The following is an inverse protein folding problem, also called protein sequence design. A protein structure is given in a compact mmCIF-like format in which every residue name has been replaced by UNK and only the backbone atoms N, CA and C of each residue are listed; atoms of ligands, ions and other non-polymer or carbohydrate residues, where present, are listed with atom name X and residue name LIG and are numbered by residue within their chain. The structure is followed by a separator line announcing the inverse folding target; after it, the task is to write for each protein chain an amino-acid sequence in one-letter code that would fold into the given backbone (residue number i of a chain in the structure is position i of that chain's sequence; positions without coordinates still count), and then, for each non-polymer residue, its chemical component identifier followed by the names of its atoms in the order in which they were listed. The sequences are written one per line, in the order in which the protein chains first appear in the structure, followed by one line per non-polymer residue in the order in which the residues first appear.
data_IF_500953880484
#
_entry.id   IF_500953880484
#
_cell.length_a   1.000
_cell.length_b   1.000
_cell.length_c   1.000
_cell.angle_alpha   90.00
_cell.angle_beta   90.00
_cell.angle_gamma   90.00
#
_symmetry.space_group_name_H-M   'P 1'
#
loop_
_entity.id
_entity.type
_entity.pdbx_description
1 polymer ?
#
# COMPACT_ATOMS: atom_id res chain seq x y z
N UNK A 1 14.98 -24.54 -25.04
CA UNK A 1 14.91 -24.10 -23.80
C UNK A 1 13.61 -23.87 -23.12
N UNK A 2 12.91 -24.50 -21.58
CA UNK A 2 11.94 -24.40 -21.37
C UNK A 2 10.78 -23.58 -21.62
N UNK A 3 9.43 -24.11 -22.29
CA UNK A 3 8.45 -23.52 -22.70
C UNK A 3 7.77 -23.37 -21.44
N UNK A 4 7.66 -24.54 -20.43
CA UNK A 4 6.93 -24.62 -19.59
C UNK A 4 7.35 -23.57 -18.17
N UNK A 5 8.29 -22.47 -18.12
CA UNK A 5 8.49 -21.68 -17.19
C UNK A 5 8.23 -20.39 -17.69
N UNK A 6 8.09 -20.15 -19.03
CA UNK A 6 7.69 -19.55 -19.28
C UNK A 6 6.34 -19.02 -19.38
N UNK A 7 5.34 -20.45 -19.64
CA UNK A 7 3.78 -19.84 -19.37
C UNK A 7 3.83 -19.43 -17.96
N UNK A 8 4.14 -20.47 -17.12
CA UNK A 8 4.20 -20.27 -14.95
C UNK A 8 4.28 -18.82 -15.21
N UNK A 9 5.38 -18.24 -15.40
CA UNK A 9 5.31 -16.64 -15.10
C UNK A 9 4.48 -16.46 -16.09
N UNK A 10 4.03 -16.19 -17.05
CA UNK A 10 2.57 -15.47 -17.76
C UNK A 10 1.30 -15.73 -17.29
N UNK A 11 1.79 -16.92 -16.78
CA UNK A 11 0.61 -16.97 -16.02
C UNK A 11 0.03 -16.81 -14.40
N UNK A 12 1.48 -16.48 -13.75
CA UNK A 12 1.98 -15.38 -12.56
C UNK A 12 1.74 -13.79 -12.84
N UNK A 13 1.85 -13.92 -13.95
CA UNK A 13 1.54 -11.91 -14.22
C UNK A 13 -0.05 -12.05 -14.98
N UNK A 14 -0.19 -12.85 -15.19
CA UNK A 14 -1.84 -13.15 -15.58
C UNK A 14 -2.61 -13.08 -14.26
N UNK A 15 -2.61 -13.88 -13.48
CA UNK A 15 -3.34 -14.47 -12.10
C UNK A 15 -2.86 -13.84 -10.71
N UNK A 16 -2.13 -13.53 -10.36
CA UNK A 16 -1.07 -13.00 -8.99
C UNK A 16 -1.81 -11.98 -9.03
N UNK A 17 -0.55 -10.83 -8.29
CA UNK A 17 -0.86 -9.46 -7.80
C UNK A 17 -0.18 -8.53 -8.54
N UNK A 18 -0.32 -9.07 -9.76
CA UNK A 18 -0.07 -7.72 -11.29
C UNK A 18 1.98 -7.66 -10.97
N UNK A 19 1.92 -6.77 -11.54
CA UNK A 19 3.17 -6.06 -12.41
C UNK A 19 4.17 -5.97 -11.11
N UNK A 20 3.33 -5.16 -10.14
CA UNK A 20 4.02 -4.36 -9.03
C UNK A 20 4.58 -5.19 -8.14
N UNK A 21 3.87 -6.07 -7.76
CA UNK A 21 3.98 -6.96 -6.35
C UNK A 21 5.07 -8.22 -6.74
N UNK A 22 4.75 -9.03 -8.08
CA UNK A 22 4.98 -10.31 -8.63
C UNK A 22 6.19 -9.92 -9.52
N UNK A 23 6.87 -8.63 -9.71
CA UNK A 23 7.97 -8.32 -10.16
C UNK A 23 8.99 -9.19 -10.11
N UNK A 24 10.09 -9.72 -8.94
CA UNK A 24 10.86 -10.49 -8.75
C UNK A 24 10.37 -12.02 -8.81
N UNK A 25 9.75 -12.49 -8.09
CA UNK A 25 8.86 -13.98 -8.74
C UNK A 25 8.50 -14.38 -10.26
N UNK A 26 8.47 -12.71 -11.01
CA UNK A 26 7.38 -13.36 -11.82
C UNK A 26 8.93 -13.61 -13.41
N UNK A 27 9.63 -12.50 -13.02
CA UNK A 27 10.67 -12.29 -13.87
C UNK A 27 11.98 -13.34 -13.38
N UNK A 28 12.60 -13.46 -12.72
CA UNK A 28 13.91 -13.56 -12.17
C UNK A 28 13.86 -15.01 -10.92
N UNK A 29 12.74 -15.61 -10.93
CA UNK A 29 13.15 -17.18 -10.02
C UNK A 29 13.88 -17.92 -11.29
N UNK A 30 14.49 -18.59 -10.67
CA UNK A 30 16.15 -19.44 -11.54
C UNK A 30 15.26 -20.68 -12.68
N UNK A 31 14.01 -20.38 -13.06
CA UNK A 31 13.57 -21.22 -14.27
C UNK A 31 13.29 -20.47 -14.89
N UNK A 32 12.89 -19.03 -14.81
CA UNK A 32 11.89 -18.36 -15.79
C UNK A 32 12.64 -17.58 -16.94
N UNK A 33 12.05 -17.36 -18.36
CA UNK A 33 12.63 -16.68 -19.09
C UNK A 33 12.35 -15.54 -19.67
N UNK A 34 11.54 -14.89 -18.98
CA UNK A 34 10.79 -13.64 -19.30
C UNK A 34 11.44 -12.51 -19.08
N UNK A 35 12.05 -12.21 -18.40
CA UNK A 35 13.49 -11.23 -17.98
C UNK A 35 14.15 -10.96 -19.20
N UNK A 36 14.81 -12.44 -19.57
CA UNK A 36 15.67 -12.14 -20.82
C UNK A 36 15.21 -12.25 -21.68
N UNK A 37 14.16 -12.58 -22.13
CA UNK A 37 13.24 -12.68 -23.29
C UNK A 37 12.88 -10.67 -23.82
N UNK A 38 12.49 -10.14 -22.56
CA UNK A 38 12.18 -8.76 -22.48
C UNK A 38 13.40 -7.84 -22.54
N UNK A 39 14.71 -8.22 -22.18
CA UNK A 39 15.92 -7.56 -22.01
C UNK A 39 15.46 -6.89 -20.70
N UNK A 40 15.35 -7.45 -19.92
CA UNK A 40 15.20 -7.27 -18.19
C UNK A 40 16.54 -7.60 -17.48
N UNK A 41 17.59 -6.85 -16.59
CA UNK A 41 18.46 -7.42 -16.50
C UNK A 41 17.95 -8.23 -14.97
N UNK A 42 18.66 -8.86 -14.10
CA UNK A 42 18.46 -9.11 -12.74
C UNK A 42 19.18 -7.96 -11.85
N UNK A 43 19.99 -7.39 -11.99
CA UNK A 43 21.06 -6.67 -11.24
C UNK A 43 20.65 -5.52 -11.41
N UNK A 44 19.68 -4.68 -12.11
CA UNK A 44 18.98 -3.55 -12.13
C UNK A 44 18.14 -2.85 -11.29
N UNK A 45 18.14 -1.86 -10.67
CA UNK A 45 17.48 -1.83 -9.95
C UNK A 45 15.64 -1.73 -10.03
N UNK A 46 14.95 -2.01 -8.66
CA UNK A 46 13.77 -2.56 -8.98
C UNK A 46 12.93 -1.76 -9.68
N UNK A 47 12.90 -0.53 -9.96
CA UNK A 47 12.45 0.60 -10.05
C UNK A 47 12.55 0.60 -11.97
N UNK A 48 13.95 0.46 -12.18
CA UNK A 48 14.42 0.33 -13.84
C UNK A 48 13.23 -0.94 -14.42
N UNK A 49 13.55 -2.08 -13.70
CA UNK A 49 13.01 -3.63 -13.98
C UNK A 49 11.19 -3.47 -14.49
N UNK A 50 10.57 -2.65 -13.26
CA UNK A 50 9.22 -2.87 -13.30
C UNK A 50 9.05 -1.51 -14.25
N UNK A 51 9.58 -0.13 -14.47
CA UNK A 51 9.68 0.23 -15.94
C UNK A 51 9.95 -0.54 -16.85
N UNK A 52 10.69 -1.27 -17.25
CA UNK A 52 10.80 -2.02 -18.29
C UNK A 52 9.84 -2.85 -18.64
N UNK A 53 9.10 -3.53 -17.46
CA UNK A 53 7.89 -4.32 -17.97
C UNK A 53 6.48 -3.99 -17.93
N UNK A 54 6.63 -2.56 -17.69
CA UNK A 54 5.35 -1.76 -17.66
C UNK A 54 5.77 -1.38 -19.39
N UNK A 55 6.80 -0.97 -19.59
CA UNK A 55 6.51 -0.80 -21.07
C UNK A 55 6.72 -1.65 -22.53
N UNK A 56 6.89 -3.23 -22.20
CA UNK A 56 6.63 -3.60 -22.71
C UNK A 56 5.18 -4.46 -22.67
N UNK A 57 4.49 -4.46 -21.79
CA UNK A 57 3.34 -4.90 -21.65
C UNK A 57 2.57 -3.95 -22.09
N UNK A 58 2.71 -2.36 -21.94
CA UNK A 58 1.98 -1.36 -22.74
C UNK A 58 1.83 -1.81 -24.40
N UNK A 59 3.15 -1.82 -25.05
CA UNK A 59 3.32 -2.24 -26.29
C UNK A 59 2.67 -3.03 -26.82
N UNK A 60 1.92 -4.81 -25.86
CA UNK A 60 1.26 -5.57 -26.30
C UNK A 60 -0.27 -5.48 -26.26
N UNK A 61 -0.43 -4.38 -25.22
CA UNK A 61 -1.58 -4.34 -25.15
C UNK A 61 -2.27 -3.56 -25.77
N UNK A 62 -1.62 -2.71 -27.04
CA UNK A 62 -1.80 -2.03 -27.92
C UNK A 62 -1.63 -2.75 -29.25
N UNK A 63 -1.58 -3.94 -29.06
CA UNK A 63 -1.41 -4.89 -30.21
C UNK A 63 -3.25 -5.64 -30.23
N UNK A 64 -3.58 -5.51 -28.88
CA UNK A 64 -5.22 -5.91 -28.97
C UNK A 64 -5.90 -5.56 -29.75
N UNK A 65 -7.26 -6.41 -30.50
CA UNK A 65 -7.89 -6.13 -31.53
C UNK A 65 -9.23 -5.18 -30.55
N UNK A 66 -9.32 -5.51 -29.37
CA UNK A 66 -10.30 -4.96 -28.98
C UNK A 66 -10.03 -3.49 -28.04
N UNK A 67 -10.84 -2.34 -28.31
CA UNK A 67 -10.73 -1.20 -27.30
C UNK A 67 -10.88 -1.30 -26.41
N UNK A 68 -11.64 -1.95 -26.01
CA UNK A 68 -11.98 -2.40 -24.20
C UNK A 68 -10.65 -3.05 -23.35
N UNK A 69 -10.53 -4.05 -24.11
CA UNK A 69 -9.03 -4.96 -23.80
C UNK A 69 -8.11 -3.57 -23.58
N UNK A 70 -7.56 -2.98 -24.75
CA UNK A 70 -6.88 -2.20 -24.70
C UNK A 70 -6.88 -0.92 -23.45
N UNK A 71 -7.76 -0.76 -22.90
CA UNK A 71 -8.15 -0.11 -22.08
C UNK A 71 -7.93 -0.68 -20.73
N UNK A 72 -8.33 -1.80 -20.65
CA UNK A 72 -9.04 -2.72 -19.27
C UNK A 72 -7.44 -3.71 -18.54
N UNK A 73 -6.70 -3.85 -19.64
CA UNK A 73 -5.24 -4.79 -19.15
C UNK A 73 -4.58 -4.05 -18.37
N UNK A 74 -4.06 -2.38 -19.10
CA UNK A 74 -3.35 -1.77 -18.19
C UNK A 74 -3.64 -1.87 -16.40
N UNK A 75 -4.89 -1.51 -16.27
CA UNK A 75 -5.32 -1.55 -15.16
C UNK A 75 -5.67 -3.03 -14.13
N UNK A 76 -5.86 -3.81 -14.67
CA UNK A 76 -6.20 -4.94 -14.29
C UNK A 76 -4.17 -6.06 -14.12
N UNK A 77 -4.05 -5.27 -14.99
CA UNK A 77 -2.21 -5.50 -14.53
C UNK A 77 -1.84 -4.82 -13.60
N UNK A 78 -2.28 -4.00 -13.36
CA UNK A 78 -1.38 -2.77 -12.17
C UNK A 78 -0.37 -2.25 -12.63
N UNK A 79 0.02 -1.91 -14.50
CA UNK A 79 0.36 -1.14 -14.49
C UNK A 79 0.79 0.85 -13.92
N UNK A 80 -0.99 0.82 -13.93
CA UNK A 80 -0.50 2.24 -13.03
C UNK A 80 -0.64 2.19 -11.37
N UNK A 81 0.18 3.16 -11.37
CA UNK A 81 0.35 3.21 -9.35
C UNK A 81 -1.21 4.16 -8.62
N UNK A 82 -1.97 2.58 -8.00
CA UNK A 82 -2.94 2.36 -7.72
C UNK A 82 -2.92 1.75 -6.54
N UNK A 83 -2.73 2.27 -5.15
CA UNK A 83 -2.34 1.80 -4.11
C UNK A 83 -3.36 0.26 -3.37
N UNK A 84 -4.58 1.22 -4.36
CA UNK A 84 -5.72 -0.39 -3.69
C UNK A 84 -5.49 -1.90 -4.47
N UNK A 85 -5.43 -1.06 -5.88
CA UNK A 85 -5.47 -2.10 -6.85
C UNK A 85 -4.09 -3.03 -6.50
N UNK A 86 -2.92 -2.71 -6.12
CA UNK A 86 -1.86 -3.21 -5.86
C UNK A 86 -1.84 -4.35 -4.57
N UNK A 87 -2.65 -3.87 -3.59
CA UNK A 87 -2.93 -4.90 -2.61
C UNK A 87 -3.89 -6.13 -2.87
N UNK A 88 -4.50 -6.36 -4.32
CA UNK A 88 -5.73 -6.99 -4.21
C UNK A 88 -5.03 -7.93 -5.70
N UNK A 89 -5.68 -9.29 -5.43
CA UNK A 89 -5.38 -10.28 -6.21
C UNK A 89 -6.28 -10.44 -7.86
N UNK A 90 -5.99 -10.90 -9.01
CA UNK A 90 -7.07 -10.69 -9.81
C UNK A 90 -8.19 -10.09 -9.87
N UNK A 91 -8.82 -11.34 -8.93
CA UNK A 91 -10.23 -11.41 -7.89
C UNK A 91 -10.60 -10.07 -7.79
N UNK A 92 -9.86 -9.70 -6.88
CA UNK A 92 -10.50 -8.40 -6.05
C UNK A 92 -9.99 -7.40 -7.00
N UNK A 93 -9.36 -7.44 -8.02
CA UNK A 93 -8.83 -6.26 -8.89
C UNK A 93 -10.73 -6.04 -10.04
N UNK A 94 -10.75 -6.90 -10.34
CA UNK A 94 -12.11 -7.12 -10.73
C UNK A 94 -13.27 -6.68 -10.49
N UNK A 95 -13.34 -7.06 -8.79
CA UNK A 95 -14.50 -6.70 -7.78
C UNK A 95 -14.33 -4.79 -7.72
N UNK A 96 -12.84 -4.39 -7.55
CA UNK A 96 -12.80 -3.07 -7.24
C UNK A 96 -13.28 -2.17 -8.26
N UNK A 97 -13.04 -2.72 -9.53
CA UNK A 97 -13.16 -2.34 -10.74
C UNK A 97 -14.37 -1.83 -10.81
N UNK A 98 -15.14 -2.92 -10.74
CA UNK A 98 -16.73 -3.19 -11.28
C UNK A 98 -17.29 -1.96 -10.29
N UNK A 99 -16.70 -1.89 -8.89
CA UNK A 99 -17.33 -0.94 -7.91
C UNK A 99 -17.33 0.29 -8.17
N UNK A 100 -15.85 0.63 -8.64
CA UNK A 100 -15.40 2.08 -9.03
C UNK A 100 -15.71 2.32 -10.29
N UNK A 101 -16.78 1.60 -11.58
CA UNK A 101 -16.95 1.94 -12.76
C UNK A 101 -18.25 1.09 -12.62
N UNK A 102 -19.54 1.28 -12.18
CA UNK A 102 -20.87 0.65 -12.20
C UNK A 102 -21.75 0.80 -13.25
N UNK A 103 -21.27 2.46 -14.01
CA UNK A 103 -21.94 2.40 -15.53
C UNK A 103 -21.39 2.23 -16.50
N UNK A 104 -20.53 1.45 -16.55
CA UNK A 104 -19.73 0.92 -17.56
C UNK A 104 -20.00 -0.51 -18.17
N UNK A 105 -21.12 -0.94 -17.61
CA UNK A 105 -22.01 -2.45 -17.62
C UNK A 105 -21.02 -3.84 -17.81
N UNK A 106 -19.67 -3.63 -16.87
CA UNK A 106 -18.58 -4.54 -16.74
C UNK A 106 -19.38 -5.67 -15.81
N UNK A 107 -19.72 -6.56 -16.25
CA UNK A 107 -19.49 -8.39 -15.17
C UNK A 107 -18.33 -8.62 -15.30
N UNK A 108 -18.08 -9.40 -14.22
CA UNK A 108 -16.49 -9.60 -13.79
C UNK A 108 -16.32 -11.41 -14.72
N UNK A 109 -17.29 -11.42 -15.36
CA UNK A 109 -17.45 -12.71 -16.51
C UNK A 109 -16.98 -12.21 -17.58
N UNK A 110 -17.35 -10.67 -17.77
CA UNK A 110 -16.62 -9.84 -19.37
C UNK A 110 -15.07 -10.11 -18.95
N UNK A 111 -14.74 -9.05 -18.09
CA UNK A 111 -13.68 -9.00 -17.49
C UNK A 111 -12.32 -9.99 -17.68
N UNK A 112 -12.94 -11.42 -16.97
CA UNK A 112 -12.18 -12.53 -17.46
C UNK A 112 -12.18 -12.92 -18.99
N UNK A 113 -12.90 -12.90 -19.57
CA UNK A 113 -12.59 -13.15 -20.46
C UNK A 113 -11.79 -11.98 -21.50
N UNK A 114 -11.97 -11.08 -21.21
CA UNK A 114 -11.20 -9.94 -22.09
C UNK A 114 -9.77 -10.20 -21.61
N UNK A 115 -9.21 -10.60 -20.54
CA UNK A 115 -8.07 -10.90 -19.86
C UNK A 115 -7.59 -12.32 -20.69
N UNK A 116 -8.13 -13.43 -20.29
CA UNK A 116 -7.97 -14.72 -21.06
C UNK A 116 -7.28 -14.17 -22.67
N UNK A 117 -7.88 -13.28 -23.24
CA UNK A 117 -7.79 -13.10 -24.74
C UNK A 117 -6.11 -12.78 -24.97
N UNK A 118 -6.20 -12.09 -23.10
CA UNK A 118 -4.73 -10.54 -23.47
C UNK A 118 -3.19 -11.76 -23.22
N UNK A 119 -3.88 -13.07 -23.25
CA UNK A 119 -2.51 -14.30 -22.60
C UNK A 119 -1.67 -14.60 -24.16
N UNK A 120 -2.38 -15.13 -25.15
CA UNK A 120 -1.93 -15.04 -26.01
C UNK A 120 -0.69 -13.61 -26.71
N UNK A 121 -1.57 -12.49 -26.53
CA UNK A 121 -0.40 -11.39 -26.77
C UNK A 121 0.71 -11.07 -26.26
N UNK A 122 0.75 -11.64 -24.96
CA UNK A 122 1.37 -11.33 -24.27
C UNK A 122 2.46 -13.01 -24.71
N UNK A 123 1.92 -14.24 -25.07
CA UNK A 123 3.33 -14.82 -25.14
C UNK A 123 3.97 -15.18 -26.49
N UNK A 124 3.05 -14.28 -27.67
CA UNK A 124 3.69 -14.21 -29.14
C UNK A 124 4.65 -12.68 -28.34
N UNK A 125 4.37 -11.41 -27.85
CA UNK A 125 5.59 -10.91 -27.66
C UNK A 125 7.45 -11.93 -26.81
N UNK A 126 7.03 -12.49 -26.52
CA UNK A 126 8.11 -13.19 -25.88
C UNK A 126 8.69 -14.24 -27.44
N UNK A 127 8.13 -14.00 -28.08
CA UNK A 127 9.00 -15.17 -29.48
C UNK A 127 9.49 -14.43 -30.60
N UNK A 128 8.89 -12.76 -30.14
CA UNK A 128 9.11 -11.60 -31.67
C UNK A 128 10.48 -11.25 -31.04
N UNK A 129 11.04 -10.81 -32.14
CA UNK A 129 12.38 -9.28 -32.30
C UNK A 129 11.77 -8.03 -31.52
N UNK A 130 12.04 -8.13 -29.93
CA UNK A 130 11.68 -6.84 -29.51
C UNK A 130 12.08 -5.57 -29.60
N UNK A 131 12.09 -4.22 -29.67
CA UNK A 131 12.79 -3.08 -30.53
C UNK A 131 13.46 -2.68 -29.27
N UNK A 132 14.55 -1.89 -29.23
CA UNK A 132 15.02 -0.89 -27.94
C UNK A 132 13.96 -0.19 -27.69
N UNK A 133 14.46 -0.59 -26.07
CA UNK A 133 13.09 0.65 -25.29
C UNK A 133 13.91 1.88 -25.73
N UNK A 134 13.00 2.94 -26.11
CA UNK A 134 13.65 4.46 -26.31
C UNK A 134 14.07 4.85 -24.99
N UNK A 135 15.42 5.34 -24.66
CA UNK A 135 15.83 5.90 -23.65
C UNK A 135 14.99 7.33 -22.42
N UNK A 136 14.17 7.87 -23.33
CA UNK A 136 13.15 9.19 -23.03
C UNK A 136 11.63 8.07 -22.17
N UNK A 137 11.34 7.13 -23.23
CA UNK A 137 10.34 6.44 -22.65
C UNK A 137 10.35 5.94 -21.29
N UNK A 138 11.59 5.10 -21.03
CA UNK A 138 12.20 4.28 -20.18
C UNK A 138 12.56 5.83 -19.05
N UNK A 139 12.93 6.59 -19.29
CA UNK A 139 13.68 7.71 -17.90
C UNK A 139 11.86 8.39 -17.54
N UNK A 140 10.91 8.85 -18.02
CA UNK A 140 9.63 8.87 -17.86
C UNK A 140 9.03 8.08 -17.03
N UNK A 141 8.82 6.79 -17.39
CA UNK A 141 8.55 5.52 -16.40
C UNK A 141 9.52 5.21 -14.93
N UNK A 142 10.56 5.27 -15.20
CA UNK A 142 11.36 5.24 -13.86
C UNK A 142 11.54 6.62 -13.12
N UNK A 143 10.82 7.74 -13.57
CA UNK A 143 10.20 9.17 -12.94
C UNK A 143 8.92 8.90 -12.50
N UNK A 144 8.10 8.55 -12.98
CA UNK A 144 6.90 7.90 -12.06
C UNK A 144 6.77 7.55 -11.06
N UNK A 145 7.70 6.36 -11.29
CA UNK A 145 7.93 4.58 -10.35
C UNK A 145 8.33 5.46 -9.35
N UNK A 146 9.59 6.76 -9.31
CA UNK A 146 10.03 7.15 -8.70
C UNK A 146 9.38 8.00 -7.19
N UNK A 147 8.52 8.93 -8.14
CA UNK A 147 7.70 9.77 -7.58
C UNK A 147 6.31 8.91 -6.64
N UNK A 148 5.85 7.75 -7.32
CA UNK A 148 5.41 6.60 -6.80
C UNK A 148 5.92 6.24 -5.20
N UNK A 149 7.46 5.61 -5.17
CA UNK A 149 7.18 4.71 -4.34
C UNK A 149 8.30 6.00 -3.31
N UNK A 150 8.31 7.08 -3.92
CA UNK A 150 8.10 7.87 -2.68
C UNK A 150 7.17 8.98 -1.66
N UNK A 151 5.78 8.56 -2.97
CA UNK A 151 5.04 8.63 -2.03
C UNK A 151 4.59 8.03 -0.97
N UNK A 152 4.94 6.60 -1.65
CA UNK A 152 4.49 5.10 -0.51
C UNK A 152 5.68 5.00 0.35
N UNK A 153 6.89 5.60 0.04
CA UNK A 153 8.07 5.31 1.43
C UNK A 153 7.91 5.94 2.47
N UNK A 154 7.68 7.44 2.03
CA UNK A 154 7.19 8.72 3.10
C UNK A 154 5.71 7.83 4.38
N UNK A 155 5.49 6.99 3.78
CA UNK A 155 4.28 6.67 4.08
C UNK A 155 4.78 4.83 5.03
N UNK A 156 4.89 4.50 6.15
CA UNK A 156 5.18 3.43 7.31
C UNK A 156 3.74 2.62 6.82
N UNK A 157 3.69 1.99 6.37
CA UNK A 157 3.13 0.60 6.23
C UNK A 157 2.27 0.64 7.60
N UNK A 158 1.08 0.39 7.95
CA UNK A 158 0.23 0.10 9.08
C UNK A 158 0.85 -1.61 9.58
N UNK A 159 0.61 -2.39 8.55
CA UNK A 159 1.22 -3.72 8.85
C UNK A 159 2.28 -3.71 9.57
N UNK A 160 3.56 -2.94 8.91
CA UNK A 160 5.01 -2.89 9.33
C UNK A 160 5.11 -2.47 10.62
N UNK A 161 4.25 -1.04 10.86
CA UNK A 161 4.49 -0.64 12.16
C UNK A 161 3.61 -1.30 13.08
N UNK A 162 2.91 -2.17 12.71
CA UNK A 162 2.32 -3.14 14.19
C UNK A 162 2.98 -4.35 13.69
N UNK A 163 3.82 -4.94 13.08
CA UNK A 163 5.00 -5.77 13.76
C UNK A 163 6.27 -5.03 14.17
N UNK A 164 6.43 -3.83 14.33
CA UNK A 164 7.55 -3.23 14.85
C UNK A 164 6.88 -2.80 16.69
N UNK A 165 5.94 -2.17 16.51
CA UNK A 165 5.39 -1.88 18.02
C UNK A 165 5.18 -3.41 18.63
N UNK A 166 4.62 -4.54 18.42
CA UNK A 166 4.97 -5.90 18.66
C UNK A 166 6.37 -6.07 19.26
N UNK A 167 7.24 -5.82 18.36
CA UNK A 167 9.05 -6.09 18.33
C UNK A 167 9.44 -5.43 19.72
N UNK A 168 8.70 -4.12 19.88
CA UNK A 168 9.18 -2.76 20.83
C UNK A 168 9.12 -3.50 22.04
N UNK A 169 8.16 -4.17 22.24
CA UNK A 169 7.75 -5.11 23.89
C UNK A 169 9.27 -5.70 24.10
N UNK A 170 10.19 -6.16 23.19
CA UNK A 170 11.25 -7.01 23.18
C UNK A 170 12.54 -6.38 22.88
N UNK A 171 12.27 -5.24 22.42
CA UNK A 171 13.32 -4.27 21.98
C UNK A 171 13.27 -2.85 21.83
N UNK A 172 14.43 -1.78 21.44
CA UNK A 172 14.34 -0.47 21.89
C UNK A 172 12.82 0.09 21.06
N UNK A 173 12.46 1.12 21.69
CA UNK A 173 10.86 1.72 21.24
C UNK A 173 11.64 2.50 20.06
N UNK A 174 12.95 3.28 19.76
CA UNK A 174 13.19 4.27 18.83
C UNK A 174 13.19 3.59 17.28
N UNK A 175 12.57 2.78 16.82
CA UNK A 175 12.35 2.37 15.50
C UNK A 175 10.91 2.30 15.47
N UNK A 176 9.84 2.29 16.48
CA UNK A 176 8.27 2.64 16.16
C UNK A 176 8.48 3.46 16.54
N UNK A 177 9.26 4.93 16.98
CA UNK A 177 9.14 6.05 17.14
C UNK A 177 9.21 6.46 15.52
N UNK A 178 10.69 6.08 14.98
CA UNK A 178 10.92 6.45 14.04
C UNK A 178 9.59 6.57 12.71
N UNK A 179 9.11 4.94 13.05
CA UNK A 179 7.94 4.72 11.87
C UNK A 179 7.10 5.38 12.63
N UNK A 180 6.72 5.65 13.28
CA UNK A 180 5.11 6.49 13.60
C UNK A 180 5.41 8.22 13.33
N UNK A 181 6.20 8.34 13.18
CA UNK A 181 6.91 9.82 12.78
C UNK A 181 6.39 10.33 11.35
N UNK A 182 7.26 8.85 10.54
CA UNK A 182 6.56 8.75 8.60
C UNK A 182 5.21 7.90 8.50
N UNK A 183 4.46 7.09 9.76
CA UNK A 183 3.45 6.74 9.68
C UNK A 183 2.28 7.79 9.17
N UNK A 184 1.31 7.59 8.13
CA UNK A 184 0.06 8.12 8.19
C UNK A 184 -0.89 7.69 8.78
N UNK A 185 -1.42 8.53 9.99
CA UNK A 185 -2.39 8.14 10.82
C UNK A 185 -3.69 8.65 10.72
N UNK A 186 -5.04 7.97 10.71
CA UNK A 186 -6.36 8.25 10.88
C UNK A 186 -6.35 9.26 12.87
N UNK A 187 -6.76 10.87 12.63
CA UNK A 187 -6.92 11.10 13.58
C UNK A 187 -8.56 11.57 13.93
N UNK A 188 -9.13 11.39 14.66
CA UNK A 188 -10.35 11.59 15.09
C UNK A 188 -10.61 13.23 15.51
N UNK A 189 -11.53 13.61 14.97
CA UNK A 189 -11.94 15.31 15.48
C UNK A 189 -13.65 15.42 15.69
N UNK A 190 -13.29 16.27 17.05
CA UNK A 190 -14.57 16.87 17.74
C UNK A 190 -15.69 17.53 16.42
N UNK A 191 -16.69 17.90 16.61
CA UNK A 191 -17.68 18.41 15.18
C UNK A 191 -17.24 19.95 15.35
N UNK A 192 -16.34 20.70 15.91
CA UNK A 192 -15.68 21.77 15.92
C UNK A 192 -14.47 21.65 15.44
N UNK A 193 -13.97 20.45 15.03
CA UNK A 193 -12.64 20.08 14.10
C UNK A 193 -11.33 20.02 15.27
N UNK A 194 -11.69 20.14 16.35
CA UNK A 194 -10.54 20.15 17.07
C UNK A 194 -10.08 18.41 17.59
N UNK A 195 -8.60 18.22 17.89
CA UNK A 195 -8.14 17.15 18.32
C UNK A 195 -9.12 16.40 19.35
N UNK A 196 -9.28 15.39 19.59
CA UNK A 196 -10.16 14.37 20.30
C UNK A 196 -9.27 14.22 21.82
N UNK A 197 -9.71 14.87 22.99
CA UNK A 197 -8.68 14.22 23.88
C UNK A 197 -9.33 13.26 25.45
N UNK A 198 -8.93 12.24 24.96
CA UNK A 198 -9.45 11.04 26.28
C UNK A 198 -9.13 11.52 27.63
N UNK A 199 -9.51 12.17 28.52
CA UNK A 199 -8.98 11.74 29.75
C UNK A 199 -9.19 10.43 30.90
N UNK A 200 -7.92 9.86 31.15
CA UNK A 200 -7.96 8.41 31.61
C UNK A 200 -7.86 8.86 33.13
N UNK A 201 -8.06 7.98 34.30
CA UNK A 201 -8.04 8.18 35.70
C UNK A 201 -7.41 8.08 36.20
N UNK A 202 -5.78 7.30 35.02
CA UNK A 202 -4.57 6.91 35.94
C UNK A 202 -3.25 7.10 35.14
N UNK A 203 -3.50 7.77 33.92
CA UNK A 203 -2.37 8.00 32.77
C UNK A 203 -2.82 9.13 32.18
N UNK A 204 -3.58 10.15 33.17
CA UNK A 204 -3.79 11.56 32.28
C UNK A 204 -4.31 11.49 31.56
N UNK A 205 -3.85 12.34 30.14
CA UNK A 205 -4.66 13.08 28.80
C UNK A 205 -4.08 12.32 27.78
N UNK A 206 -4.85 12.01 26.62
CA UNK A 206 -4.42 11.06 25.65
C UNK A 206 -4.98 11.26 24.30
N UNK A 207 -4.29 11.74 23.15
CA UNK A 207 -5.08 10.72 21.88
C UNK A 207 -4.90 10.00 21.21
N UNK A 208 -6.48 9.18 20.82
CA UNK A 208 -6.12 8.17 20.38
C UNK A 208 -6.02 8.72 18.77
N UNK A 209 -5.19 7.77 17.85
CA UNK A 209 -4.92 7.73 17.02
C UNK A 209 -4.99 6.65 16.06
N UNK A 210 -5.15 6.29 15.00
CA UNK A 210 -5.06 4.89 14.58
C UNK A 210 -4.23 4.66 12.89
N UNK A 211 -3.83 3.51 12.72
CA UNK A 211 -3.20 3.46 11.47
C UNK A 211 -3.81 3.06 10.41
N UNK A 212 -4.96 2.95 10.74
CA UNK A 212 -5.96 2.92 9.02
C UNK A 212 -7.28 2.92 9.80
N UNK A 213 -8.12 3.53 8.40
CA UNK A 213 -9.31 3.34 8.80
C UNK A 213 -10.54 2.62 9.24
N UNK A 214 -9.74 1.32 8.95
CA UNK A 214 -10.30 0.18 9.32
C UNK A 214 -10.48 -0.16 11.09
N UNK A 215 -9.44 -0.13 11.77
CA UNK A 215 -8.87 0.07 13.08
C UNK A 215 -10.21 1.04 13.97
N UNK A 216 -9.99 2.29 13.36
CA UNK A 216 -10.68 3.39 14.01
C UNK A 216 -12.64 3.03 13.93
N UNK A 217 -12.57 2.66 13.11
CA UNK A 217 -13.96 2.04 12.63
C UNK A 217 -14.64 0.93 13.57
N UNK A 218 -13.16 0.20 13.68
CA UNK A 218 -13.36 -1.15 14.68
C UNK A 218 -13.16 -0.68 16.24
N UNK A 219 -12.57 0.49 16.31
CA UNK A 219 -12.52 0.49 18.01
C UNK A 219 -13.73 1.88 17.78
N UNK A 220 -14.34 2.50 17.01
CA UNK A 220 -15.69 3.26 17.16
C UNK A 220 -16.68 2.41 17.07
N UNK A 221 -17.12 1.36 16.59
CA UNK A 221 -18.07 0.03 16.85
C UNK A 221 -17.79 -0.62 17.82
N UNK A 222 -16.81 -0.61 18.90
CA UNK A 222 -16.56 -1.41 19.83
C UNK A 222 -17.26 -0.70 21.08
N UNK A 223 -16.44 0.64 20.85
CA UNK A 223 -16.54 1.42 22.01
C UNK A 223 -17.96 2.08 22.29
N UNK A 224 -18.52 2.05 21.71
CA UNK A 224 -19.91 2.73 20.93
C UNK A 224 -20.09 4.55 21.89
N UNK A 225 -19.24 5.10 22.48
CA UNK A 225 -19.08 6.41 23.14
C UNK A 225 -18.91 7.28 21.92
N UNK A 226 -19.49 8.70 22.41
CA UNK A 226 -19.35 10.08 22.26
C UNK A 226 -18.32 10.35 22.45
N UNK A 227 -16.85 10.83 21.89
CA UNK A 227 -16.95 11.68 21.10
C UNK A 227 -16.39 10.98 19.96
N UNK A 228 -16.53 9.74 19.68
CA UNK A 228 -15.57 8.95 17.94
C UNK A 228 -17.21 9.09 17.14
N UNK A 229 -17.92 9.29 17.54
CA UNK A 229 -18.50 9.54 15.86
C UNK A 229 -18.78 10.48 15.03
N UNK A 230 -17.44 11.54 15.40
CA UNK A 230 -17.27 12.81 14.97
C UNK A 230 -16.67 12.45 13.00
N UNK A 231 -15.91 13.52 12.87
CA UNK A 231 -15.22 13.69 11.52
C UNK A 231 -13.64 13.16 11.67
N UNK A 232 -13.37 12.45 10.66
CA UNK A 232 -11.71 12.01 11.14
C UNK A 232 -11.02 12.68 9.74
N UNK A 233 -9.91 13.23 9.87
CA UNK A 233 -8.72 13.58 9.07
C UNK A 233 -7.87 12.44 8.86
N UNK A 234 -7.12 12.12 7.89
CA UNK A 234 -5.19 11.62 8.15
C UNK A 234 -4.26 12.85 7.89
N UNK A 235 -3.57 12.51 8.69
CA UNK A 235 -2.29 13.03 8.87
C UNK A 235 -1.00 12.54 9.06
N UNK A 236 0.34 13.05 9.09
CA UNK A 236 1.60 12.48 9.27
C UNK A 236 1.60 12.28 10.76
N UNK A 237 2.04 11.38 11.13
CA UNK A 237 2.93 11.20 12.54
C UNK A 237 3.40 12.32 13.10
N UNK A 238 4.27 12.90 12.33
CA UNK A 238 5.28 13.91 13.19
C UNK A 238 4.65 15.22 12.54
N UNK A 239 3.56 15.27 11.66
CA UNK A 239 2.61 16.95 11.91
C UNK A 239 1.88 16.56 12.91
N UNK A 240 1.34 15.95 13.22
CA UNK A 240 0.65 15.09 14.91
C UNK A 240 0.93 15.55 15.66
N UNK A 241 2.13 15.11 15.80
CA UNK A 241 2.93 15.43 16.75
C UNK A 241 3.35 16.92 17.42
N UNK A 242 3.61 17.67 15.67
CA UNK A 242 3.98 19.11 16.17
C UNK A 242 2.99 19.69 16.38
N UNK A 243 1.43 19.69 15.89
CA UNK A 243 0.38 20.00 16.35
C UNK A 243 0.19 19.98 17.84
N UNK A 244 0.23 18.63 18.25
CA UNK A 244 -0.13 18.49 20.05
C UNK A 244 1.28 18.98 20.86
N UNK A 245 1.96 18.67 20.40
CA UNK A 245 3.28 19.42 21.12
C UNK A 245 3.37 21.13 21.32
N UNK A 246 2.22 21.70 20.00
CA UNK A 246 2.19 23.21 20.08
C UNK A 246 0.75 23.85 20.81
N UNK A 247 -0.25 22.81 20.99
CA UNK A 247 -1.16 22.82 21.84
C UNK A 247 -1.23 22.62 23.25
N UNK A 248 -0.94 21.59 23.57
CA UNK A 248 -0.49 20.88 25.16
C UNK A 248 0.81 20.31 25.18
N UNK A 249 1.41 20.44 26.66
CA UNK A 249 2.59 19.70 27.27
C UNK A 249 2.52 18.43 27.86
N UNK A 250 0.88 18.40 27.86
CA UNK A 250 0.92 17.16 29.06
C UNK A 250 -0.35 16.70 28.16
N UNK A 251 -0.20 16.39 26.97
CA UNK A 251 -1.26 15.01 26.06
C UNK A 251 -0.44 13.77 25.66
N UNK A 252 -0.36 12.57 26.01
CA UNK A 252 0.42 11.67 25.42
C UNK A 252 0.08 11.28 23.86
N UNK A 253 0.02 10.38 22.98
CA UNK A 253 -0.74 9.95 21.49
C UNK A 253 -0.40 8.47 22.23
N UNK A 254 -1.67 7.57 22.14
CA UNK A 254 -1.64 6.42 21.99
C UNK A 254 -2.32 5.99 20.13
N UNK A 255 -1.30 5.00 19.95
CA UNK A 255 -1.90 4.48 18.70
C UNK A 255 -2.60 3.25 18.53
N UNK A 256 -4.03 3.02 17.65
CA UNK A 256 -4.26 1.67 17.48
C UNK A 256 -4.77 0.96 19.47
N UNK A 257 -5.50 1.87 20.20
CA UNK A 257 -5.49 1.52 21.29
C UNK A 257 -6.68 0.69 21.07
N UNK A 258 -6.36 -0.84 22.04
CA UNK A 258 -8.20 -1.65 21.95
C UNK A 258 -9.27 -1.14 22.25
N UNK A 259 -10.46 -2.09 21.53
CA UNK A 259 -11.30 -1.07 21.73
C UNK A 259 -12.00 -1.74 23.41
N UNK A 260 -11.86 -2.86 23.76
CA UNK A 260 -12.26 -3.57 25.16
C UNK A 260 -11.48 -3.15 26.55
N UNK A 261 -12.08 -3.35 27.39
CA UNK A 261 -11.62 -2.73 28.59
C UNK A 261 -10.69 -3.89 29.10
N UNK A 262 -9.43 -3.59 29.18
CA UNK A 262 -8.28 -4.99 30.04
C UNK A 262 -8.71 -5.32 31.19
N UNK A 263 -9.62 -5.76 31.35
CA UNK A 263 -9.28 -7.20 31.70
C UNK A 263 -9.17 -8.53 31.26
N UNK A 264 -9.08 -8.93 30.04
CA UNK A 264 -8.92 -10.54 29.84
C UNK A 264 -7.67 -10.34 28.26
N UNK A 265 -7.17 -9.18 27.67
CA UNK A 265 -5.92 -8.97 26.61
C UNK A 265 -4.94 -9.42 27.55
N UNK A 266 -4.44 -10.62 27.08
CA UNK A 266 -3.06 -11.08 27.33
C UNK A 266 -1.99 -9.79 26.69
N UNK A 267 -1.18 -9.31 27.90
CA UNK A 267 0.17 -8.54 27.63
C UNK A 267 0.66 -8.70 25.78
N UNK A 268 1.10 -9.77 25.34
CA UNK A 268 1.06 -9.74 24.30
C UNK A 268 0.44 -9.38 22.93
N UNK A 269 -0.22 -9.05 22.82
CA UNK A 269 -1.19 -9.14 21.59
C UNK A 269 -1.65 -7.57 21.53
N UNK A 270 -1.27 -6.53 21.93
CA UNK A 270 -1.40 -5.26 21.76
C UNK A 270 -0.58 -4.48 20.78
N UNK A 271 -1.60 -4.26 19.74
CA UNK A 271 -0.21 -3.20 18.33
C UNK A 271 -0.49 -1.86 19.13
N UNK A 272 -0.61 -1.49 20.15
CA UNK A 272 -0.35 -0.36 20.34
C UNK A 272 0.79 0.66 21.00
N UNK A 273 1.11 1.37 20.45
CA UNK A 273 2.26 2.02 20.31
C UNK A 273 1.92 3.55 21.49
N UNK A 274 2.81 3.84 22.58
CA UNK A 274 2.41 4.97 23.70
C UNK A 274 3.61 5.80 23.77
N UNK A 275 2.79 6.92 23.16
CA UNK A 275 4.06 8.18 23.69
C UNK A 275 4.30 9.17 24.46
N UNK A 276 4.31 9.30 25.27
CA UNK A 276 4.16 9.77 27.10
C UNK A 276 4.01 11.28 26.47
N UNK A 277 3.76 12.51 26.87
CA UNK A 277 3.45 14.00 26.32
C UNK A 277 5.29 14.35 27.02
N UNK A 278 6.00 13.26 27.91
CA UNK A 278 7.36 13.92 27.98
C UNK A 278 8.23 13.83 27.18
N UNK A 279 8.01 12.55 26.13
CA UNK A 279 8.72 12.36 25.07
C UNK A 279 8.65 13.22 23.46
N UNK A 280 6.98 13.56 23.83
CA UNK A 280 6.59 14.38 22.23
C UNK A 280 7.64 15.23 22.02
N UNK A 281 8.15 16.33 22.63
CA UNK A 281 8.67 17.50 22.72
C UNK A 281 10.40 17.32 22.03
N UNK A 282 10.87 15.73 21.95
CA UNK A 282 11.71 15.52 21.97
C UNK A 282 11.81 14.97 20.67
N UNK A 283 10.39 14.55 20.04
CA UNK A 283 10.27 13.96 19.40
C UNK A 283 10.47 14.81 17.38
N UNK A 284 10.00 16.49 17.70
CA UNK A 284 10.25 17.55 17.07
C UNK A 284 11.63 17.98 17.06
N UNK A 285 12.33 17.76 17.65
CA UNK A 285 13.32 18.29 17.62
C UNK A 285 13.83 19.37 17.78
N UNK A 286 13.37 20.39 19.06
CA UNK A 286 13.18 21.99 19.46
C UNK A 286 13.89 21.61 20.30
N UNK A 287 15.82 22.17 19.72
CA UNK A 287 16.73 22.99 20.36
C UNK A 287 15.69 24.13 21.30
#
# INVERSE_FOLDING_TARGET
MSTKFTERAVDRLHKGLGVRQDLDPVLFKHESNLGVQWGIVRYEQRVVQLAKVQYRLAQVFRTLPDERGKRLAPVLYNMDPDPEMCRRDLGGRKVLFVMRHPNEGYSERTLSRILEATVPAIKNSLQASLPEIPAEALRKLVQREQEFAVERSGRVHSDAFARLVRRSYTAPMDEAVAAFLRLSVVVPRSQTDGLIVARTAGQGDWLCVFSTEANHETHRHTTRQQPWSGRYGMMLGADLVREVVDRWRTVGIVVDPPGTRSSDAPAHTSNTLRLPASELPRLIGRH
#
